data_IF_104385000193
#
_entry.id   IF_104385000193
#
_cell.length_a   1.000
_cell.length_b   1.000
_cell.length_c   1.000
_cell.angle_alpha   90.00
_cell.angle_beta   90.00
_cell.angle_gamma   90.00
#
_symmetry.space_group_name_H-M   'P 1'
#
loop_
_entity.id
_entity.type
_entity.pdbx_description
1 polymer ?
#
# COMPACT_ATOMS: atom_id res chain seq x y z
N UNK A 1 14.81 2.39 -23.35
CA UNK A 1 14.44 3.89 -23.87
C UNK A 1 12.77 3.62 -22.50
N UNK A 2 13.45 4.93 -21.26
CA UNK A 2 12.23 5.02 -20.45
C UNK A 2 11.88 6.87 -20.79
N UNK A 3 10.89 7.23 -21.14
CA UNK A 3 11.07 8.40 -21.29
C UNK A 3 10.35 8.98 -19.90
N UNK A 4 10.25 8.37 -18.62
CA UNK A 4 9.72 9.46 -17.65
C UNK A 4 11.08 9.42 -16.57
N UNK A 5 12.10 8.38 -16.96
CA UNK A 5 13.61 8.55 -16.09
C UNK A 5 14.78 9.01 -16.83
N UNK A 6 14.10 8.85 -18.29
CA UNK A 6 15.29 9.40 -18.82
C UNK A 6 14.96 10.32 -20.01
N UNK A 7 13.82 11.58 -20.22
CA UNK A 7 13.54 12.60 -20.91
C UNK A 7 14.68 12.43 -22.35
N UNK A 8 15.51 13.02 -21.91
CA UNK A 8 17.22 13.29 -23.07
C UNK A 8 17.29 12.54 -23.93
N UNK A 9 17.57 11.26 -23.30
CA UNK A 9 17.55 9.90 -23.85
C UNK A 9 16.73 9.39 -24.84
N UNK A 10 15.51 9.50 -24.48
CA UNK A 10 13.88 9.06 -25.49
C UNK A 10 13.59 10.41 -26.12
N UNK A 11 14.13 11.50 -26.15
CA UNK A 11 14.18 12.41 -27.14
C UNK A 11 15.20 12.30 -28.38
N UNK A 12 16.24 11.92 -27.77
CA UNK A 12 17.81 11.55 -29.06
C UNK A 12 16.91 10.35 -29.71
N UNK A 13 16.43 9.03 -29.26
CA UNK A 13 16.04 7.72 -29.73
C UNK A 13 14.56 8.26 -30.74
N UNK A 14 14.18 9.31 -30.09
CA UNK A 14 12.67 9.96 -31.35
C UNK A 14 13.27 10.32 -32.42
N UNK A 15 14.51 11.60 -32.42
CA UNK A 15 14.84 11.87 -33.53
C UNK A 15 15.67 11.16 -33.79
N UNK A 16 15.81 10.08 -33.90
CA UNK A 16 16.85 8.92 -34.67
C UNK A 16 15.95 8.44 -35.42
N UNK A 17 14.58 7.96 -34.94
CA UNK A 17 13.91 7.15 -35.24
C UNK A 17 12.84 7.89 -36.86
N UNK A 18 12.58 9.54 -36.56
CA UNK A 18 12.37 10.51 -37.24
C UNK A 18 13.21 10.70 -39.04
N UNK A 19 14.36 10.69 -38.38
CA UNK A 19 16.06 10.77 -39.20
C UNK A 19 15.73 9.23 -40.20
N UNK A 20 15.52 8.04 -39.48
CA UNK A 20 15.38 6.95 -40.56
C UNK A 20 13.90 6.96 -41.04
N UNK A 21 13.22 7.60 -41.24
CA UNK A 21 11.45 7.76 -41.37
C UNK A 21 11.64 8.42 -42.81
N UNK A 22 12.44 9.59 -42.50
CA UNK A 22 12.62 10.61 -43.60
C UNK A 22 13.46 9.53 -44.79
N UNK A 23 14.41 9.35 -44.23
CA UNK A 23 15.61 8.56 -45.51
C UNK A 23 14.95 7.43 -46.22
N UNK A 24 13.69 6.95 -45.68
CA UNK A 24 12.83 5.83 -46.04
C UNK A 24 11.71 6.55 -46.97
N UNK A 25 11.45 7.70 -47.15
CA UNK A 25 10.70 8.11 -47.83
C UNK A 25 8.99 8.47 -46.88
N UNK A 26 8.80 8.04 -45.67
CA UNK A 26 8.05 7.76 -45.30
C UNK A 26 7.31 9.00 -44.33
N UNK A 27 7.76 9.93 -44.24
CA UNK A 27 7.92 11.50 -44.19
C UNK A 27 8.83 12.44 -45.10
N UNK A 28 8.14 13.71 -45.49
CA UNK A 28 9.41 14.77 -45.36
C UNK A 28 10.47 15.47 -44.76
N UNK A 29 10.86 15.75 -45.07
CA UNK A 29 11.88 16.78 -43.95
C UNK A 29 11.31 18.08 -43.45
N UNK A 30 10.42 18.39 -43.86
CA UNK A 30 9.41 19.72 -43.10
C UNK A 30 9.30 18.88 -42.15
N UNK A 31 8.50 17.66 -41.92
CA UNK A 31 7.70 16.72 -41.22
C UNK A 31 8.32 16.56 -40.14
N UNK A 32 9.82 15.87 -40.41
CA UNK A 32 10.93 15.35 -39.77
C UNK A 32 10.67 16.73 -38.71
N UNK A 33 11.45 17.68 -39.71
CA UNK A 33 11.98 18.85 -38.38
C UNK A 33 10.94 18.95 -37.71
N UNK A 34 9.81 19.82 -38.26
CA UNK A 34 9.08 20.00 -37.61
C UNK A 34 8.11 19.34 -35.86
N UNK A 35 8.50 17.49 -36.57
CA UNK A 35 8.28 16.52 -35.32
C UNK A 35 9.23 16.64 -34.45
N UNK A 36 10.79 16.76 -34.80
CA UNK A 36 11.84 17.37 -34.37
C UNK A 36 11.86 18.32 -32.82
N UNK A 37 11.07 19.03 -33.33
CA UNK A 37 11.15 20.33 -32.43
C UNK A 37 10.17 20.14 -31.59
N UNK A 38 8.39 19.46 -31.88
CA UNK A 38 8.02 18.87 -30.55
C UNK A 38 8.86 18.52 -28.98
N UNK A 39 8.11 19.39 -28.04
CA UNK A 39 8.48 18.63 -26.84
C UNK A 39 8.06 17.54 -26.61
N UNK A 40 8.84 16.59 -26.10
CA UNK A 40 8.08 15.33 -25.72
C UNK A 40 7.75 15.50 -24.17
N UNK A 41 6.52 15.31 -24.30
CA UNK A 41 4.85 15.27 -22.97
C UNK A 41 4.47 14.28 -22.97
N UNK A 42 4.73 13.63 -21.66
CA UNK A 42 4.71 11.92 -21.20
C UNK A 42 3.34 12.03 -20.36
N UNK A 43 2.43 12.06 -20.37
CA UNK A 43 1.16 11.88 -19.60
C UNK A 43 1.31 10.48 -18.97
N UNK A 44 2.16 10.44 -18.04
CA UNK A 44 2.04 9.07 -17.18
C UNK A 44 1.34 9.00 -16.13
N UNK A 45 0.81 8.30 -15.98
CA UNK A 45 -0.22 7.65 -14.78
C UNK A 45 0.47 6.39 -14.33
N UNK A 46 1.04 6.46 -13.01
CA UNK A 46 0.80 5.02 -12.66
C UNK A 46 0.09 4.98 -11.65
N UNK A 47 -0.59 3.37 -12.47
CA UNK A 47 -1.85 2.24 -11.93
C UNK A 47 -0.70 1.28 -11.34
N UNK A 48 -1.03 1.21 -9.79
CA UNK A 48 -0.91 -0.03 -9.26
C UNK A 48 -2.10 -0.63 -8.65
N UNK A 49 -1.73 -1.64 -7.55
CA UNK A 49 -2.98 -2.15 -6.77
C UNK A 49 -3.08 -1.22 -5.88
N UNK A 50 -2.96 -0.08 -5.21
CA UNK A 50 -3.30 1.04 -4.57
C UNK A 50 -4.70 1.89 -5.15
N UNK A 51 -4.43 2.26 -6.45
CA UNK A 51 -5.24 2.90 -6.83
C UNK A 51 -6.86 2.13 -7.31
N UNK A 52 -8.00 3.19 -6.91
CA UNK A 52 -9.10 2.73 -7.34
C UNK A 52 -10.06 1.77 -6.22
N UNK A 53 -11.05 1.40 -6.01
CA UNK A 53 -11.76 0.54 -5.49
C UNK A 53 -11.49 -0.70 -4.82
N UNK A 54 -11.81 -0.78 -3.31
CA UNK A 54 -11.42 -2.02 -2.00
C UNK A 54 -10.03 -1.99 -2.50
N UNK A 55 -8.58 -1.35 -2.05
CA UNK A 55 -7.49 -1.44 -1.94
C UNK A 55 -6.69 -2.54 -1.43
N UNK A 56 -7.71 -2.83 -0.04
CA UNK A 56 -7.37 -3.91 0.63
C UNK A 56 -7.71 -5.29 0.20
N UNK A 57 -8.76 -5.78 -0.59
CA UNK A 57 -9.17 -6.51 -0.96
C UNK A 57 -8.02 -7.38 -2.48
N UNK A 58 -7.67 -6.21 -3.06
CA UNK A 58 -6.83 -6.31 -4.16
C UNK A 58 -5.41 -6.57 -4.01
N UNK A 59 -5.10 -5.98 -2.25
CA UNK A 59 -3.67 -6.46 -2.35
C UNK A 59 -4.01 -7.81 -1.17
N UNK A 60 -5.09 -8.14 -0.95
CA UNK A 60 -5.01 -9.66 -0.72
C UNK A 60 -5.38 -10.30 -1.45
N UNK A 61 -5.91 -10.54 -2.80
CA UNK A 61 -6.01 -11.07 -3.90
C UNK A 61 -4.31 -11.35 -4.47
N UNK A 62 -3.55 -10.07 -4.27
CA UNK A 62 -1.94 -9.90 -4.92
C UNK A 62 -1.33 -11.13 -3.97
N UNK A 63 -1.74 -10.58 -2.87
CA UNK A 63 -0.74 -11.82 -1.46
C UNK A 63 -1.23 -13.21 -1.99
N UNK A 64 -2.20 -13.68 -2.33
CA UNK A 64 -2.95 -15.20 -2.00
C UNK A 64 -2.42 -15.77 -3.71
N UNK A 65 -2.69 -14.87 -4.22
CA UNK A 65 -2.56 -15.34 -5.93
C UNK A 65 -0.34 -15.10 -6.16
N UNK A 66 -0.20 -14.31 -5.31
CA UNK A 66 1.42 -14.23 -5.90
C UNK A 66 2.30 -15.53 -4.68
N UNK A 67 1.63 -16.33 -3.64
CA UNK A 67 2.36 -16.90 -2.98
C UNK A 67 3.30 -17.98 -2.99
N UNK A 68 4.34 -18.09 -2.55
CA UNK A 68 4.86 -19.07 -3.03
C UNK A 68 4.94 -20.40 -1.99
N UNK A 69 5.14 -21.64 -2.53
CA UNK A 69 5.29 -22.53 -1.66
C UNK A 69 5.83 -22.57 -0.17
N UNK A 70 5.24 -22.57 1.38
CA UNK A 70 5.59 -22.58 2.13
C UNK A 70 6.82 -23.57 2.68
N UNK A 71 7.94 -22.87 2.77
CA UNK A 71 9.27 -23.78 3.81
C UNK A 71 9.25 -23.68 5.02
N UNK A 72 9.65 -24.54 5.79
CA UNK A 72 10.02 -24.21 7.14
C UNK A 72 10.89 -23.13 7.82
N UNK A 73 12.07 -23.32 6.30
CA UNK A 73 13.29 -22.13 6.43
C UNK A 73 12.53 -20.69 6.39
N UNK A 74 11.51 -20.29 5.97
CA UNK A 74 11.28 -19.14 5.64
C UNK A 74 10.59 -18.32 6.67
N UNK A 75 10.53 -19.46 7.82
CA UNK A 75 9.63 -19.02 9.17
C UNK A 75 10.43 -18.93 10.58
N UNK A 76 10.28 -17.99 10.96
CA UNK A 76 11.08 -18.14 12.57
C UNK A 76 10.28 -19.27 13.39
N UNK A 77 10.80 -19.80 14.33
CA UNK A 77 10.48 -20.87 15.14
C UNK A 77 9.42 -20.58 16.15
N UNK A 78 8.80 -19.57 16.54
CA UNK A 78 7.58 -19.08 16.81
C UNK A 78 6.35 -19.20 15.84
N UNK A 79 6.70 -19.16 14.78
CA UNK A 79 5.71 -19.16 13.53
C UNK A 79 5.24 -20.44 13.06
N UNK A 80 5.16 -21.33 13.92
CA UNK A 80 4.91 -22.48 13.43
C UNK A 80 3.43 -22.94 13.31
N UNK A 81 2.45 -22.16 14.02
CA UNK A 81 0.96 -22.08 13.34
C UNK A 81 0.96 -21.51 11.99
N UNK A 82 1.83 -20.30 11.58
CA UNK A 82 1.62 -19.31 10.09
C UNK A 82 1.97 -20.22 9.48
N UNK A 83 3.09 -21.29 9.55
CA UNK A 83 3.68 -21.82 8.61
C UNK A 83 2.56 -23.66 8.57
N UNK A 84 1.89 -23.61 9.31
CA UNK A 84 0.42 -25.17 9.18
C UNK A 84 -0.19 -24.00 8.57
N UNK A 85 -0.97 -23.40 8.36
CA UNK A 85 -1.79 -22.28 8.22
C UNK A 85 -1.47 -22.09 6.55
N UNK A 86 -0.53 -21.76 6.59
CA UNK A 86 -0.04 -21.08 5.25
C UNK A 86 0.26 -22.66 4.03
N UNK A 87 0.65 -23.64 4.57
CA UNK A 87 1.08 -24.76 4.13
C UNK A 87 -0.64 -25.56 3.64
N UNK A 88 -1.28 -25.43 4.57
CA UNK A 88 -2.52 -25.86 4.35
C UNK A 88 -3.33 -25.38 3.40
N UNK A 89 -3.32 -24.07 3.66
CA UNK A 89 -4.09 -22.75 2.15
C UNK A 89 -3.39 -23.51 0.76
N UNK A 90 -2.22 -23.36 0.90
CA UNK A 90 -1.30 -24.11 -0.03
C UNK A 90 -1.82 -25.05 -0.83
N UNK A 91 -2.10 -26.63 0.16
CA UNK A 91 -2.67 -27.59 -0.76
C UNK A 91 -3.93 -27.58 -0.79
N UNK A 92 -4.87 -26.81 -0.15
CA UNK A 92 -6.60 -26.44 -0.41
C UNK A 92 -6.84 -25.71 -1.21
N UNK A 93 -6.36 -24.42 -0.80
CA UNK A 93 -7.03 -23.22 -1.85
C UNK A 93 -6.12 -23.05 -3.31
N UNK A 94 -6.96 -23.42 -3.98
CA UNK A 94 -6.87 -23.20 -5.52
C UNK A 94 -6.21 -21.96 -5.63
N UNK A 95 -6.25 -20.86 -5.53
CA UNK A 95 -6.20 -19.22 -5.48
C UNK A 95 -4.63 -18.90 -4.63
N UNK A 96 -4.38 -19.73 -3.80
CA UNK A 96 -3.27 -19.54 -2.70
C UNK A 96 -2.42 -20.28 -3.83
N UNK A 97 -1.54 -19.09 -4.14
CA UNK A 97 -0.04 -19.86 -5.28
C UNK A 97 -0.08 -19.35 -6.50
N UNK A 98 -1.84 -19.54 -6.94
CA UNK A 98 -2.22 -19.63 -8.25
C UNK A 98 -1.33 -19.03 -9.31
N UNK A 99 -0.24 -18.13 -8.97
CA UNK A 99 0.61 -17.45 -10.36
C UNK A 99 2.03 -18.44 -10.20
N UNK A 100 2.23 -19.18 -8.91
CA UNK A 100 3.39 -19.93 -8.56
C UNK A 100 3.02 -21.42 -9.01
N UNK A 101 1.71 -21.66 -9.32
CA UNK A 101 1.29 -23.24 -9.58
C UNK A 101 1.19 -23.23 -11.04
N UNK A 102 0.56 -22.33 -11.52
CA UNK A 102 0.33 -22.52 -13.17
C UNK A 102 1.01 -21.70 -13.99
N UNK A 103 1.40 -22.69 -15.21
CA UNK A 103 2.24 -22.03 -16.44
C UNK A 103 1.40 -21.84 -17.29
N UNK A 104 2.35 -20.90 -18.13
CA UNK A 104 2.17 -20.65 -19.69
C UNK A 104 2.07 -21.45 -20.56
N UNK A 105 1.76 -21.54 -21.98
CA UNK A 105 2.25 -22.55 -22.88
C UNK A 105 3.63 -22.53 -23.21
N UNK A 106 3.83 -20.96 -23.26
CA UNK A 106 6.02 -20.86 -22.85
C UNK A 106 6.83 -21.65 -22.01
N UNK A 107 5.96 -22.12 -21.10
CA UNK A 107 6.69 -23.25 -19.48
C UNK A 107 6.67 -22.04 -18.31
N UNK A 108 6.84 -20.29 -18.81
CA UNK A 108 6.94 -19.52 -17.81
C UNK A 108 5.59 -19.24 -16.70
N UNK A 109 6.14 -18.83 -15.28
CA UNK A 109 4.77 -18.39 -14.64
C UNK A 109 4.10 -17.81 -14.87
N UNK A 110 2.66 -17.46 -14.81
CA UNK A 110 2.13 -16.75 -14.77
C UNK A 110 2.35 -14.92 -14.10
N UNK A 111 2.80 -13.70 -14.39
CA UNK A 111 2.91 -12.90 -13.69
C UNK A 111 1.60 -11.80 -13.80
N UNK A 112 1.35 -11.50 -12.39
CA UNK A 112 0.09 -10.71 -12.06
C UNK A 112 -0.41 -9.52 -13.12
N UNK A 113 0.66 -9.16 -12.80
CA UNK A 113 0.96 -7.53 -13.17
C UNK A 113 1.25 -7.45 -15.04
N UNK A 114 1.76 -8.39 -15.85
CA UNK A 114 2.21 -8.33 -17.28
C UNK A 114 1.62 -9.00 -18.16
N UNK A 115 0.87 -10.08 -17.74
CA UNK A 115 0.20 -11.43 -18.85
C UNK A 115 -1.40 -11.16 -19.02
N UNK A 116 -1.82 -9.90 -18.45
CA UNK A 116 -3.33 -9.47 -18.84
C UNK A 116 -4.45 -10.28 -18.27
N UNK A 117 -3.81 -10.69 -17.19
CA UNK A 117 -4.88 -11.71 -16.06
C UNK A 117 -6.82 -10.45 -16.06
N UNK A 118 -7.88 -11.68 -16.41
CA UNK A 118 -8.69 -11.18 -15.67
C UNK A 118 -9.31 -11.84 -15.04
N UNK A 119 -9.45 -11.29 -13.28
CA UNK A 119 -9.71 -11.19 -12.22
C UNK A 119 -10.91 -11.29 -12.21
N UNK A 120 -12.31 -12.48 -12.30
CA UNK A 120 -13.62 -12.17 -11.16
C UNK A 120 -13.78 -12.18 -10.07
N UNK A 121 -14.43 -11.07 -9.18
CA UNK A 121 -14.36 -11.08 -8.03
C UNK A 121 -16.23 -11.50 -7.68
N UNK A 122 -16.25 -11.39 -6.36
CA UNK A 122 -17.87 -11.61 -5.84
C UNK A 122 -17.95 -10.06 -5.32
N UNK A 123 -17.05 -9.09 -5.21
CA UNK A 123 -17.75 -7.71 -5.34
C UNK A 123 -18.08 -6.90 -5.85
N UNK A 124 -19.52 -6.33 -5.05
CA UNK A 124 -20.50 -5.27 -6.23
C UNK A 124 -19.47 -3.77 -6.16
N UNK A 125 -19.09 -3.28 -7.06
CA UNK A 125 -18.64 -2.54 -7.01
C UNK A 125 -19.41 -1.26 -6.14
N UNK A 126 -21.02 -1.20 -6.49
CA UNK A 126 -21.85 0.19 -6.04
C UNK A 126 -22.03 -0.16 -4.48
N UNK A 127 -21.88 -1.44 -3.97
CA UNK A 127 -21.64 -1.63 -2.45
C UNK A 127 -20.16 -1.33 -2.03
N UNK A 128 -19.41 -1.56 -3.17
CA UNK A 128 -17.89 -1.32 -1.87
C UNK A 128 -17.74 0.37 -1.94
N UNK A 129 -18.32 0.99 -2.90
CA UNK A 129 -18.00 2.26 -2.74
C UNK A 129 -18.87 2.89 -1.43
N UNK A 130 -20.44 2.53 -1.47
CA UNK A 130 -21.11 2.87 -0.57
C UNK A 130 -20.87 2.74 0.95
N UNK A 131 -19.63 1.60 0.80
CA UNK A 131 -18.92 0.97 2.00
C UNK A 131 -18.01 1.88 2.23
N UNK A 132 -17.25 2.11 1.67
CA UNK A 132 -15.78 3.43 1.71
C UNK A 132 -16.26 4.74 1.74
N UNK A 133 -17.51 5.15 1.35
CA UNK A 133 -17.96 5.96 1.63
C UNK A 133 -18.43 6.63 2.71
N UNK A 134 -19.37 5.49 3.25
CA UNK A 134 -19.86 5.52 4.39
C UNK A 134 -18.68 5.41 5.71
N UNK A 135 -17.70 4.77 5.41
CA UNK A 135 -16.45 4.14 6.52
C UNK A 135 -16.09 5.62 6.42
N UNK A 136 -15.45 6.64 5.38
CA UNK A 136 -14.88 7.86 5.23
C UNK A 136 -15.50 8.63 5.94
N UNK A 137 -17.11 8.78 6.30
CA UNK A 137 -17.73 10.02 6.15
C UNK A 137 -18.00 10.22 7.64
N UNK A 138 -18.70 8.47 8.43
CA UNK A 138 -18.82 8.35 9.85
C UNK A 138 -17.93 8.94 10.66
N UNK A 139 -16.15 8.02 10.08
CA UNK A 139 -15.23 8.37 10.84
C UNK A 139 -14.73 9.68 10.71
N UNK A 140 -14.54 10.76 9.97
CA UNK A 140 -13.95 11.67 9.28
C UNK A 140 -14.92 12.42 10.08
N UNK A 141 -16.03 12.87 10.45
CA UNK A 141 -17.58 13.53 10.37
C UNK A 141 -17.96 13.67 12.24
N UNK A 142 -17.86 12.21 12.30
CA UNK A 142 -18.21 12.02 13.95
C UNK A 142 -17.33 12.09 14.71
N UNK A 143 -16.87 10.78 14.59
CA UNK A 143 -16.14 9.71 15.18
C UNK A 143 -14.59 10.16 15.35
N UNK A 144 -13.93 10.56 14.52
CA UNK A 144 -12.54 11.15 14.46
C UNK A 144 -12.80 12.65 15.27
N UNK A 145 -13.47 13.52 14.97
CA UNK A 145 -13.50 14.87 16.08
C UNK A 145 -13.60 14.59 16.86
N UNK A 146 -14.50 13.57 17.57
CA UNK A 146 -15.13 13.31 18.95
C UNK A 146 -14.13 12.89 20.04
N UNK A 147 -12.99 11.87 19.20
CA UNK A 147 -12.41 11.19 19.29
C UNK A 147 -11.03 12.72 20.34
N UNK A 148 -11.01 13.22 19.16
CA UNK A 148 -9.71 14.58 19.33
C UNK A 148 -10.68 15.66 20.08
N UNK A 149 -11.43 15.84 20.36
CA UNK A 149 -12.19 16.37 21.19
C UNK A 149 -11.86 16.35 22.70
N UNK A 150 -11.67 14.59 22.90
CA UNK A 150 -11.85 14.13 24.07
C UNK A 150 -10.45 14.01 24.44
N UNK A 151 -9.68 13.70 23.74
CA UNK A 151 -8.09 14.04 23.99
C UNK A 151 -7.74 15.20 24.11
N UNK A 152 -8.24 16.22 23.94
CA UNK A 152 -7.47 17.50 23.83
C UNK A 152 -7.24 17.82 25.49
N UNK A 153 -5.90 18.35 24.99
CA UNK A 153 -5.10 18.73 26.45
C UNK A 153 -4.67 17.69 27.69
N UNK A 154 -5.29 16.53 26.93
CA UNK A 154 -4.65 14.72 27.84
C UNK A 154 -2.83 14.75 27.26
N UNK A 155 -1.90 14.89 28.81
CA UNK A 155 -0.91 14.38 28.32
C UNK A 155 -0.51 12.82 28.13
N UNK A 156 -1.83 11.85 28.03
CA UNK A 156 -1.57 10.79 27.32
C UNK A 156 -2.12 10.73 26.81
N UNK A 157 -2.20 11.38 25.76
CA UNK A 157 -2.83 11.75 24.15
C UNK A 157 -1.98 11.33 23.15
N UNK A 158 -2.29 10.19 22.24
CA UNK A 158 -3.26 9.67 21.77
C UNK A 158 -3.92 8.58 22.25
N UNK A 159 -2.97 8.10 23.49
CA UNK A 159 -3.18 6.60 24.27
C UNK A 159 -4.46 6.90 25.67
N UNK A 160 -4.42 5.31 25.60
CA UNK A 160 -5.70 5.23 27.00
C UNK A 160 -4.53 6.00 28.83
N UNK A 161 -5.18 7.02 29.51
CA UNK A 161 -4.86 7.12 30.58
C UNK A 161 -4.32 5.86 31.74
N UNK A 162 -4.73 4.50 31.04
CA UNK A 162 -4.12 3.71 31.85
C UNK A 162 -2.75 2.86 31.60
N UNK A 163 -2.11 3.39 30.09
CA UNK A 163 -1.01 3.12 29.38
C UNK A 163 0.05 4.24 30.25
N UNK A 164 0.95 3.46 30.95
CA UNK A 164 2.15 3.79 31.81
C UNK A 164 2.86 4.63 30.05
N UNK A 165 3.79 5.82 30.97
CA UNK A 165 4.50 6.25 30.03
C UNK A 165 5.52 5.62 29.37
N UNK A 166 6.21 4.76 30.46
CA UNK A 166 7.33 3.30 29.85
C UNK A 166 6.44 2.47 28.40
N UNK A 167 5.17 2.42 29.05
CA UNK A 167 4.94 1.09 28.09
C UNK A 167 4.48 2.42 26.68
N UNK A 168 4.42 3.54 26.51
CA UNK A 168 3.59 4.56 25.68
C UNK A 168 5.34 4.46 24.70
N UNK A 169 6.44 4.48 25.66
CA UNK A 169 7.73 4.81 24.98
C UNK A 169 7.76 3.18 23.91
N UNK A 170 7.65 2.34 24.87
CA UNK A 170 7.83 0.80 24.43
C UNK A 170 7.51 0.74 23.21
N UNK A 171 5.73 1.11 23.12
CA UNK A 171 4.96 1.22 21.80
C UNK A 171 5.93 2.00 20.64
N UNK A 172 6.08 3.39 20.71
CA UNK A 172 6.91 4.29 19.75
C UNK A 172 7.83 3.45 19.29
N UNK A 173 9.41 2.78 19.86
CA UNK A 173 9.51 2.51 19.99
C UNK A 173 9.93 1.50 18.97
N UNK A 174 8.87 0.31 19.40
CA UNK A 174 8.51 -0.97 18.14
C UNK A 174 8.26 -0.24 16.96
N UNK A 175 7.25 0.96 17.10
CA UNK A 175 6.74 1.32 15.43
C UNK A 175 7.71 2.37 14.87
N UNK A 176 8.75 2.87 15.67
CA UNK A 176 9.93 3.49 14.38
C UNK A 176 10.95 2.18 14.18
N UNK A 177 10.99 1.28 14.98
CA UNK A 177 11.92 -0.13 14.32
C UNK A 177 11.31 -0.99 13.17
N UNK A 178 9.65 -0.29 13.05
CA UNK A 178 9.05 -0.92 11.91
C UNK A 178 9.19 0.08 10.97
N UNK A 179 9.56 1.36 10.83
CA UNK A 179 9.76 2.07 9.82
C UNK A 179 10.81 1.70 8.77
N UNK A 180 10.52 2.23 7.27
CA UNK A 180 11.64 2.12 6.38
C UNK A 180 12.65 3.01 6.79
N UNK A 181 12.15 4.08 6.90
CA UNK A 181 13.83 5.42 7.93
C UNK A 181 14.74 4.54 8.84
N UNK A 182 14.24 4.45 9.71
CA UNK A 182 15.23 3.38 10.71
C UNK A 182 15.45 1.56 9.84
N UNK A 183 14.99 0.81 9.18
CA UNK A 183 15.95 0.23 8.13
C UNK A 183 16.45 0.77 7.26
N UNK A 184 16.83 1.95 6.89
CA UNK A 184 17.96 2.47 6.14
C UNK A 184 19.32 2.68 6.86
N UNK A 185 18.82 3.47 8.02
CA UNK A 185 19.51 4.00 9.06
C UNK A 185 20.49 2.95 9.81
N UNK A 186 19.67 1.53 10.18
CA UNK A 186 20.42 0.50 10.53
C UNK A 186 21.22 -0.03 9.33
N UNK A 187 20.55 -0.24 7.93
CA UNK A 187 21.95 -0.76 7.00
C UNK A 187 22.72 -0.20 6.41
N UNK A 188 22.97 1.16 7.30
CA UNK A 188 24.29 2.08 6.99
C UNK A 188 24.85 2.22 8.31
N UNK A 189 24.81 1.53 9.39
CA UNK A 189 25.75 1.24 10.37
C UNK A 189 25.49 2.10 11.33
N UNK A 190 24.05 3.10 11.59
CA UNK A 190 24.14 3.80 12.41
C UNK A 190 24.07 3.38 13.73
N UNK A 191 24.31 3.60 14.71
CA UNK A 191 24.14 3.00 16.58
C UNK A 191 22.66 3.40 16.88
N UNK A 192 22.36 2.77 17.31
CA UNK A 192 20.36 2.64 17.62
C UNK A 192 20.54 4.18 18.76
N UNK A 193 21.42 4.64 19.49
CA UNK A 193 20.76 5.79 20.18
C UNK A 193 20.94 7.18 19.08
N UNK A 194 21.66 7.23 18.39
CA UNK A 194 21.94 8.37 17.25
C UNK A 194 20.44 7.87 16.29
N UNK A 195 20.34 6.87 15.54
CA UNK A 195 19.12 6.51 15.26
C UNK A 195 18.03 7.29 15.76
N UNK A 196 17.86 7.33 17.28
CA UNK A 196 16.55 7.34 18.15
C UNK A 196 16.76 9.59 18.26
N UNK A 197 17.69 9.76 18.25
CA UNK A 197 18.18 11.16 18.09
C UNK A 197 17.79 11.82 16.28
N UNK A 198 18.11 11.10 15.69
CA UNK A 198 17.45 11.58 14.57
C UNK A 198 15.91 11.21 14.17
N UNK A 199 14.89 10.45 14.49
CA UNK A 199 13.93 10.02 14.97
C UNK A 199 13.01 11.65 15.80
N UNK A 200 13.96 12.32 16.46
CA UNK A 200 13.48 13.75 17.32
C UNK A 200 13.50 14.79 16.85
N UNK A 201 14.73 15.01 15.73
CA UNK A 201 15.07 15.74 14.45
C UNK A 201 13.66 16.46 14.09
N UNK A 202 13.01 17.98 13.79
CA UNK A 202 11.76 17.77 12.91
C UNK A 202 12.99 18.08 10.99
N UNK A 203 11.52 17.32 10.43
CA UNK A 203 12.00 17.32 9.35
C UNK A 203 10.80 17.47 8.20
N UNK A 204 11.01 17.95 7.22
CA UNK A 204 9.58 18.13 5.89
C UNK A 204 8.98 16.89 5.65
N UNK A 205 7.98 16.45 5.91
CA UNK A 205 7.54 15.66 5.65
C UNK A 205 5.87 15.22 5.38
N UNK A 206 5.40 14.58 4.44
CA UNK A 206 3.55 14.58 4.22
C UNK A 206 2.79 13.73 4.86
N UNK A 207 1.97 14.19 5.75
CA UNK A 207 1.17 12.60 6.52
C UNK A 207 -0.42 13.29 6.06
N UNK A 208 -0.98 12.00 6.65
CA UNK A 208 -2.23 11.89 6.42
C UNK A 208 -3.29 12.96 7.10
N UNK A 209 -4.39 13.71 6.19
CA UNK A 209 -5.80 14.10 6.58
C UNK A 209 -6.82 13.47 6.22
N UNK A 210 -7.81 14.08 6.59
CA UNK A 210 -9.52 13.64 6.48
C UNK A 210 -9.25 13.93 5.14
N UNK A 211 -8.81 15.46 4.28
CA UNK A 211 -9.26 16.06 3.62
C UNK A 211 -8.22 16.50 2.67
N UNK A 212 -7.51 15.08 2.82
CA UNK A 212 -6.24 14.73 1.91
C UNK A 212 -5.14 14.85 2.49
N UNK A 213 -3.93 14.38 2.45
CA UNK A 213 -2.24 14.71 2.55
C UNK A 213 -2.05 16.17 2.75
N UNK A 214 -1.55 16.22 4.47
CA UNK A 214 -0.63 17.93 4.28
C UNK A 214 0.72 18.09 4.44
N UNK A 215 1.23 18.40 4.10
CA UNK A 215 2.77 18.92 4.08
C UNK A 215 3.13 19.42 5.65
N UNK A 216 3.70 18.90 6.30
CA UNK A 216 4.18 19.43 7.78
C UNK A 216 5.95 19.71 7.94
N UNK A 217 6.08 20.29 9.34
CA UNK A 217 7.83 20.30 9.75
C UNK A 217 7.10 19.47 11.09
N UNK A 218 7.56 18.25 10.98
CA UNK A 218 6.93 17.75 12.49
C UNK A 218 8.40 16.77 12.89
N UNK A 219 8.53 16.01 13.68
CA UNK A 219 10.00 14.89 14.03
C UNK A 219 9.09 13.52 13.70
N UNK A 220 10.17 12.87 13.10
CA UNK A 220 9.44 11.39 12.57
C UNK A 220 8.65 10.43 13.76
N UNK A 221 9.72 10.93 14.99
CA UNK A 221 8.84 10.35 15.83
C UNK A 221 7.14 10.94 16.22
N UNK A 222 7.27 12.21 16.56
CA UNK A 222 6.12 12.98 16.21
C UNK A 222 4.92 12.35 15.47
N UNK A 223 5.32 12.02 13.88
CA UNK A 223 4.67 11.78 13.03
C UNK A 223 4.00 10.27 13.08
N UNK A 224 4.69 9.42 13.96
CA UNK A 224 3.93 7.88 14.49
C UNK A 224 3.22 8.27 15.47
N UNK A 225 3.42 9.30 16.56
CA UNK A 225 2.59 10.03 17.20
C UNK A 225 1.50 10.01 16.76
N UNK A 226 1.40 11.12 15.67
CA UNK A 226 0.27 11.86 14.76
C UNK A 226 -0.54 10.55 14.26
N UNK A 227 0.29 9.74 13.87
CA UNK A 227 -0.52 8.48 12.74
C UNK A 227 -1.48 7.40 13.52
N UNK A 228 -0.97 7.16 14.99
CA UNK A 228 -1.45 6.88 15.85
C UNK A 228 -2.89 7.55 17.15
N UNK A 229 -2.90 8.31 16.47
CA UNK A 229 -4.09 9.37 16.60
C UNK A 229 -5.59 9.36 15.76
N UNK A 230 -5.51 8.63 14.76
CA UNK A 230 -6.24 8.35 14.41
C UNK A 230 -7.30 6.79 14.27
N UNK A 231 -8.44 7.21 14.35
CA UNK A 231 -9.23 6.11 14.71
C UNK A 231 -9.14 5.08 13.61
N UNK A 232 -9.51 3.86 13.93
CA UNK A 232 -8.92 2.89 12.92
C UNK A 232 -10.49 1.94 12.82
N UNK A 233 -11.15 1.92 11.71
CA UNK A 233 -11.90 0.58 11.29
C UNK A 233 -12.37 -0.20 10.17
N UNK A 234 -12.84 -1.32 10.22
CA UNK A 234 -13.10 -1.94 8.70
C UNK A 234 -14.79 -2.70 8.40
N UNK A 235 -14.85 -2.63 7.39
CA UNK A 235 -16.53 -3.07 7.36
C UNK A 235 -16.09 -4.14 6.38
N UNK A 236 -16.91 -5.67 6.44
CA UNK A 236 -17.02 -6.18 5.35
C UNK A 236 -18.97 -6.48 5.09
N UNK A 237 -19.05 -6.52 4.00
CA UNK A 237 -20.48 -7.08 3.66
C UNK A 237 -20.45 -8.23 2.91
N UNK A 238 -21.06 -9.17 3.49
CA UNK A 238 -21.53 -11.12 2.66
C UNK A 238 -22.99 -11.25 2.57
N UNK A 239 -22.84 -11.76 1.28
CA UNK A 239 -23.96 -13.00 1.48
C UNK A 239 -24.12 -13.35 2.24
N UNK A 240 -25.43 -13.50 3.08
CA UNK A 240 -25.76 -14.78 4.25
C UNK A 240 -25.69 -16.42 3.75
N UNK A 241 -27.04 -16.48 2.33
CA UNK A 241 -26.63 -17.68 1.65
C UNK A 241 -25.78 -18.03 0.97
N UNK A 242 -25.05 -17.32 0.46
CA UNK A 242 -23.29 -17.91 -0.69
C UNK A 242 -22.63 -17.47 -0.03
N UNK A 243 -22.75 -16.51 1.02
CA UNK A 243 -20.71 -16.77 1.38
C UNK A 243 -20.50 -15.51 0.74
N UNK A 244 -20.48 -14.97 -0.33
CA UNK A 244 -19.85 -14.36 -1.19
C UNK A 244 -19.63 -12.91 -0.34
N UNK A 245 -18.71 -12.61 -0.51
CA UNK A 245 -18.25 -10.63 0.07
C UNK A 245 -18.77 -10.29 -1.10
N UNK A 246 -19.51 -9.05 -1.00
CA UNK A 246 -20.04 -8.13 -1.81
C UNK A 246 -19.36 -6.37 -1.32
N UNK A 247 -18.82 -5.81 -0.36
CA UNK A 247 -18.19 -5.35 -0.07
C UNK A 247 -16.95 -5.63 1.16
N UNK A 248 -15.52 -4.96 0.75
CA UNK A 248 -14.69 -5.10 1.40
C UNK A 248 -13.47 -4.01 2.07
N UNK A 249 -13.87 -2.72 3.07
CA UNK A 249 -13.10 -2.23 3.78
C UNK A 249 -12.47 -2.63 4.65
N UNK A 250 -10.77 -2.95 4.47
CA UNK A 250 -9.96 -3.26 5.70
C UNK A 250 -9.56 -2.03 6.24
N UNK A 251 -9.45 -1.13 6.09
CA UNK A 251 -9.22 0.00 6.70
C UNK A 251 -9.80 1.46 6.17
N UNK A 252 -8.70 2.90 6.57
CA UNK A 252 -9.73 4.12 6.52
C UNK A 252 -8.95 4.80 5.24
N UNK A 253 -7.86 4.42 5.26
CA UNK A 253 -6.74 4.32 3.86
C UNK A 253 -5.75 3.39 3.80
N UNK A 254 -5.33 3.03 2.19
CA UNK A 254 -4.33 1.77 2.03
C UNK A 254 -3.07 2.55 2.16
N UNK A 255 -3.00 3.83 1.77
CA UNK A 255 -1.21 4.45 1.17
C UNK A 255 -1.08 4.86 2.88
N UNK A 256 -1.68 5.10 3.71
CA UNK A 256 -1.30 5.14 4.82
C UNK A 256 -1.54 4.24 6.24
N UNK A 257 -2.12 3.39 6.29
CA UNK A 257 -2.82 2.32 7.11
C UNK A 257 -2.76 1.08 6.23
N UNK A 258 -1.77 -0.06 5.74
CA UNK A 258 -2.04 -0.57 4.93
C UNK A 258 -2.12 -2.08 6.22
N UNK A 259 -2.40 -2.08 7.02
CA UNK A 259 -3.03 -3.07 7.62
C UNK A 259 -4.34 -3.36 7.69
N UNK A 260 -4.61 -4.42 7.20
CA UNK A 260 -6.12 -5.04 7.20
C UNK A 260 -6.66 -5.65 7.85
N UNK A 261 -7.69 -5.20 8.42
CA UNK A 261 -8.50 -5.09 9.62
C UNK A 261 -9.32 -6.27 9.68
N UNK A 262 -10.00 -6.34 8.62
CA UNK A 262 -10.68 -7.46 8.19
C UNK A 262 -9.85 -9.10 8.06
N UNK A 263 -8.94 -9.07 7.54
CA UNK A 263 -8.55 -10.22 7.89
C UNK A 263 -7.08 -10.87 8.56
N UNK A 264 -6.60 -9.61 8.69
CA UNK A 264 -5.38 -9.93 9.78
C UNK A 264 -5.89 -9.48 11.48
N UNK A 265 -6.89 -9.26 11.34
CA UNK A 265 -6.85 -9.02 13.18
C UNK A 265 -7.88 -9.85 13.61
N UNK A 266 -7.69 -10.85 14.35
CA UNK A 266 -8.14 -11.45 15.28
C UNK A 266 -8.40 -10.33 16.69
N UNK A 267 -9.82 -10.43 17.07
CA UNK A 267 -11.13 -9.87 17.70
C UNK A 267 -11.47 -10.69 18.29
N UNK A 268 -11.65 -10.27 19.71
CA UNK A 268 -12.78 -11.31 20.70
C UNK A 268 -14.26 -11.24 20.33
N UNK A 269 -14.64 -12.11 20.46
CA UNK A 269 -16.38 -12.32 19.72
C UNK A 269 -16.86 -11.98 20.96
N UNK A 270 -17.70 -10.60 20.20
CA UNK A 270 -18.84 -10.03 21.08
C UNK A 270 -18.07 -8.73 21.12
N UNK A 271 -17.27 -8.40 20.88
CA UNK A 271 -16.32 -6.86 21.01
C UNK A 271 -16.77 -5.96 19.96
#
# INVERSE_FOLDING_TARGET
FNPVRHNKRTIGRRNTVLEQMEKAGYITKAECDSLKALPLVVHFTRMDHKDGLAPYFREYLRLTMTAKKPERKDYASWQSQKFSEDSLSWATNPLYGWCNKNKKADGEYYNLYTDGLKIYTSIDSRMQKYAEDAVREHMSKDLQPAFFREKKGRSYAPFSRDVSVGQVDTMLMRAMHQTDRYRAMKKSGMAEADMRKEFEKPVDMRVFSWDGPIDTIMSPLDSIRYHKSFLRTAFMSMDPRTGQVKAYVGGIDYNDFQYDMVNGGRRQIGS
#
